data_IF_287637439170
#
_entry.id   IF_287637439170
#
_cell.length_a   1.000
_cell.length_b   1.000
_cell.length_c   1.000
_cell.angle_alpha   90.00
_cell.angle_beta   90.00
_cell.angle_gamma   90.00
#
_symmetry.space_group_name_H-M   'P 1'
#
loop_
_entity.id
_entity.type
_entity.pdbx_description
1 polymer ?
#
# COMPACT_ATOMS: atom_id res chain seq x y z
N UNK A 1 -4.46 2.67 13.43
CA UNK A 1 -3.05 3.08 13.46
C UNK A 1 -2.88 4.74 13.37
N UNK A 2 -2.29 5.60 14.18
CA UNK A 2 -2.67 6.82 13.87
C UNK A 2 -0.58 7.52 13.14
N UNK A 3 -0.79 8.21 12.35
CA UNK A 3 0.22 8.36 11.99
C UNK A 3 0.25 9.89 11.30
N UNK A 4 1.42 10.81 10.40
CA UNK A 4 0.94 12.06 10.12
C UNK A 4 -0.23 12.05 8.55
N UNK A 5 -0.69 13.13 8.75
CA UNK A 5 -1.76 13.14 7.60
C UNK A 5 -1.26 12.91 6.35
N UNK A 6 -0.16 13.40 5.58
CA UNK A 6 0.80 13.38 4.67
C UNK A 6 1.46 11.86 4.43
N UNK A 7 0.72 10.97 5.29
CA UNK A 7 1.68 9.54 4.78
C UNK A 7 0.54 8.49 4.70
N UNK A 8 1.71 7.59 3.90
CA UNK A 8 0.01 6.38 3.66
C UNK A 8 0.46 5.13 4.47
N UNK A 9 -0.50 4.20 4.79
CA UNK A 9 -0.82 3.56 6.01
C UNK A 9 -1.09 2.10 5.08
N UNK A 10 -0.71 1.35 5.22
CA UNK A 10 -0.77 -0.18 4.40
C UNK A 10 -0.60 -1.20 5.28
N UNK A 11 -1.99 -2.29 5.14
CA UNK A 11 -1.55 -3.58 6.12
C UNK A 11 -2.20 -5.04 4.70
N UNK A 12 -2.30 -5.86 5.84
CA UNK A 12 -2.28 -7.17 4.83
C UNK A 12 -3.84 -6.99 4.47
N UNK A 13 -4.69 -6.07 4.70
CA UNK A 13 -5.90 -5.73 4.49
C UNK A 13 -6.10 -4.37 3.76
N UNK A 14 -6.82 -4.25 3.06
CA UNK A 14 -7.40 -2.99 2.23
C UNK A 14 -8.03 -2.25 2.64
N UNK A 15 -8.68 -1.36 2.24
CA UNK A 15 -9.84 -0.38 2.26
C UNK A 15 -10.04 0.31 4.02
N UNK A 16 -8.91 0.93 4.24
CA UNK A 16 -9.04 1.29 5.66
C UNK A 16 -9.95 1.58 5.87
N UNK A 17 -10.91 2.60 7.02
CA UNK A 17 -11.27 3.75 7.35
C UNK A 17 -10.67 4.67 7.61
N UNK A 18 -10.48 5.72 7.09
CA UNK A 18 -9.53 7.11 7.58
C UNK A 18 -9.76 8.12 8.09
N UNK A 19 -9.92 8.29 9.31
CA UNK A 19 -10.53 9.33 9.88
C UNK A 19 -9.43 10.60 10.47
N UNK A 20 -10.00 12.00 9.85
CA UNK A 20 -8.56 12.84 9.94
C UNK A 20 -8.90 13.87 11.34
N UNK A 21 -7.79 14.11 12.09
CA UNK A 21 -7.86 14.12 13.19
C UNK A 21 -6.41 15.45 13.13
N UNK A 22 -6.78 16.09 12.05
CA UNK A 22 -6.02 17.43 11.57
C UNK A 22 -4.58 17.12 11.37
N UNK A 23 -3.41 17.06 12.52
CA UNK A 23 -1.92 17.27 11.79
C UNK A 23 -1.73 15.08 11.58
N UNK A 24 -2.70 14.65 12.04
CA UNK A 24 -2.52 13.13 12.10
C UNK A 24 -3.91 12.58 11.82
N UNK A 25 -3.36 11.26 10.90
CA UNK A 25 -4.90 10.72 10.59
C UNK A 25 -4.68 9.77 11.47
N UNK A 26 -6.41 8.49 11.56
CA UNK A 26 -6.25 7.51 12.24
C UNK A 26 -6.80 6.26 11.07
N UNK A 27 -6.39 5.13 10.31
CA UNK A 27 -6.71 4.23 10.11
C UNK A 27 -6.86 3.07 10.76
N UNK A 28 -8.17 2.77 10.45
CA UNK A 28 -8.68 1.24 11.28
C UNK A 28 -9.04 0.26 9.64
N UNK A 29 -8.07 -0.52 10.03
CA UNK A 29 -8.45 -1.64 9.09
C UNK A 29 -9.34 -2.71 9.18
N UNK A 30 -9.84 -3.18 8.22
CA UNK A 30 -10.95 -4.77 8.46
C UNK A 30 -10.08 -5.70 8.65
N UNK A 31 -10.59 -6.84 9.77
CA UNK A 31 -10.18 -7.94 10.04
C UNK A 31 -9.34 -8.98 9.12
N UNK A 32 -8.59 -9.37 8.94
CA UNK A 32 -7.63 -10.36 8.23
C UNK A 32 -8.37 -11.59 8.82
N UNK A 33 -8.19 -12.20 7.23
CA UNK A 33 -8.77 -14.28 8.07
C UNK A 33 -7.55 -14.06 8.82
N UNK A 34 -7.78 -15.78 9.47
CA UNK A 34 -7.07 -16.41 10.37
C UNK A 34 -5.53 -16.81 9.21
N UNK A 35 -4.50 -16.00 10.08
CA UNK A 35 -3.30 -15.75 9.32
C UNK A 35 -2.24 -16.13 10.73
N UNK A 36 -1.23 -16.61 10.17
CA UNK A 36 0.20 -16.60 10.92
C UNK A 36 0.58 -15.78 11.18
N UNK A 37 1.29 -15.56 12.39
CA UNK A 37 1.97 -14.19 13.28
C UNK A 37 2.75 -14.08 11.90
N UNK A 38 4.13 -14.43 11.72
CA UNK A 38 4.72 -14.15 10.47
C UNK A 38 4.33 -13.23 9.27
N UNK A 39 3.01 -13.47 8.94
CA UNK A 39 2.48 -12.99 7.47
C UNK A 39 1.96 -11.22 7.96
N UNK A 40 2.00 -10.66 9.55
CA UNK A 40 1.08 -9.86 9.39
C UNK A 40 2.21 -8.21 9.40
N UNK A 41 1.57 -7.42 8.64
CA UNK A 41 2.31 -6.48 8.11
C UNK A 41 1.35 -5.18 8.31
N UNK A 42 2.16 -3.80 8.74
CA UNK A 42 1.95 -2.75 8.85
C UNK A 42 3.03 -1.79 8.14
N UNK A 43 3.03 -0.85 7.33
CA UNK A 43 3.63 -0.02 6.40
C UNK A 43 3.48 0.98 6.71
N UNK A 44 3.68 2.22 7.39
CA UNK A 44 3.35 3.39 7.13
C UNK A 44 4.90 4.94 6.90
N UNK A 45 4.67 5.69 6.44
CA UNK A 45 5.55 6.27 5.43
C UNK A 45 4.92 7.35 4.53
N UNK A 46 5.75 8.63 3.92
CA UNK A 46 5.65 9.42 2.57
C UNK A 46 5.82 8.35 1.77
N UNK A 47 4.92 7.70 1.28
CA UNK A 47 5.48 6.21 0.16
C UNK A 47 5.01 7.28 -1.73
N UNK A 48 5.77 7.49 -2.17
CA UNK A 48 5.06 7.43 -3.61
C UNK A 48 4.72 5.78 -3.90
N UNK A 49 3.23 6.79 -5.33
CA UNK A 49 2.69 5.00 -5.29
C UNK A 49 2.26 4.72 -6.70
N UNK A 50 2.52 3.90 -7.19
CA UNK A 50 1.42 3.60 -8.40
C UNK A 50 -0.13 2.74 -8.50
N UNK A 51 -0.66 2.52 -8.78
CA UNK A 51 -1.64 1.95 -9.16
C UNK A 51 -2.21 1.51 -10.54
N UNK A 52 -2.30 -0.15 -10.50
CA UNK A 52 -2.80 -0.24 -11.78
C UNK A 52 -4.16 -1.44 -11.74
N UNK A 53 -5.00 -1.48 -12.57
CA UNK A 53 -5.95 -2.95 -12.59
C UNK A 53 -5.03 -4.43 -13.16
N UNK A 54 -5.52 -5.48 -12.82
CA UNK A 54 -4.72 -6.52 -13.65
C UNK A 54 -5.30 -7.67 -12.96
N UNK A 55 -5.60 -8.69 -13.61
CA UNK A 55 -6.25 -9.74 -13.69
C UNK A 55 -6.98 -9.93 -12.57
N UNK A 56 -8.26 -8.42 -12.87
CA UNK A 56 -9.58 -8.45 -11.76
C UNK A 56 -9.30 -7.93 -10.45
N UNK A 57 -7.91 -7.87 -10.50
CA UNK A 57 -6.95 -7.30 -8.68
C UNK A 57 -6.83 -5.79 -9.17
N UNK A 58 -6.75 -4.98 -8.33
CA UNK A 58 -5.85 -3.77 -7.83
C UNK A 58 -4.38 -3.16 -7.49
N UNK A 59 -3.77 -3.33 -7.86
CA UNK A 59 -2.48 -3.62 -7.79
C UNK A 59 -1.69 -2.28 -7.56
N UNK A 60 -0.97 -1.86 -6.63
CA UNK A 60 -0.28 -1.23 -5.82
C UNK A 60 0.96 -0.79 -5.84
N UNK A 61 1.82 -0.32 -6.27
CA UNK A 61 3.59 -0.49 -6.04
C UNK A 61 3.87 0.43 -5.29
N UNK A 62 4.70 0.41 -4.55
CA UNK A 62 4.88 1.62 -3.16
C UNK A 62 6.49 1.62 -2.83
N UNK A 63 7.32 3.12 -3.07
CA UNK A 63 8.51 3.18 -2.72
C UNK A 63 8.55 4.45 -1.82
N UNK A 64 9.88 4.51 -1.21
CA UNK A 64 9.95 5.88 -0.72
C UNK A 64 10.49 6.93 -2.03
N UNK A 65 9.97 8.21 -1.28
CA UNK A 65 9.96 9.20 -2.20
C UNK A 65 11.54 9.05 -3.34
N UNK A 66 12.36 8.47 -2.28
CA UNK A 66 14.06 9.33 -3.33
C UNK A 66 14.00 8.16 -4.39
N UNK A 67 13.04 7.33 -4.14
CA UNK A 67 13.20 6.06 -5.72
C UNK A 67 11.77 6.21 -6.35
N UNK A 68 11.67 7.67 -6.66
CA UNK A 68 9.92 7.11 -7.22
C UNK A 68 10.08 7.49 -8.73
N UNK A 69 11.23 7.36 -9.24
CA UNK A 69 12.28 7.93 -10.52
C UNK A 69 12.36 6.36 -11.11
N UNK A 70 12.86 5.53 -9.91
CA UNK A 70 13.45 4.24 -10.28
C UNK A 70 12.62 3.01 -10.27
N UNK A 71 11.28 3.71 -10.12
CA UNK A 71 10.07 2.73 -9.51
C UNK A 71 9.15 3.43 -10.90
N UNK A 72 8.91 4.42 -11.17
CA UNK A 72 7.99 4.60 -12.79
C UNK A 72 9.03 4.53 -13.67
N UNK A 73 10.62 3.86 -14.06
CA UNK A 73 11.11 3.62 -14.94
C UNK A 73 11.10 2.13 -14.91
N UNK A 74 10.90 1.11 -13.99
CA UNK A 74 10.57 -0.11 -13.77
C UNK A 74 9.25 -1.07 -13.54
N UNK A 75 7.96 0.18 -13.35
CA UNK A 75 6.50 -0.28 -13.29
C UNK A 75 5.79 -0.74 -14.46
N UNK A 76 6.10 -0.81 -15.58
CA UNK A 76 5.40 -1.36 -16.49
C UNK A 76 5.93 -2.97 -16.50
N UNK A 77 6.91 -3.43 -16.35
CA UNK A 77 7.61 -4.70 -16.52
C UNK A 77 6.97 -5.30 -14.61
N UNK A 78 7.05 -4.48 -13.69
CA UNK A 78 6.50 -5.25 -12.23
C UNK A 78 5.30 -5.06 -12.33
N UNK A 79 4.45 -4.41 -12.93
CA UNK A 79 3.09 -4.88 -13.22
C UNK A 79 2.15 -5.81 -14.02
N UNK A 80 2.98 -5.92 -15.35
CA UNK A 80 3.30 -6.94 -16.10
C UNK A 80 3.54 -8.23 -15.48
N UNK A 81 4.60 -8.79 -14.86
CA UNK A 81 4.68 -9.81 -14.62
C UNK A 81 4.46 -10.21 -13.24
N UNK A 82 4.22 -9.27 -12.42
CA UNK A 82 2.87 -9.39 -11.14
C UNK A 82 1.76 -10.26 -11.78
N UNK A 83 1.04 -9.35 -12.59
CA UNK A 83 -0.36 -9.57 -13.62
C UNK A 83 -0.04 -11.26 -13.65
N UNK A 84 0.51 -11.35 -14.46
CA UNK A 84 1.05 -12.66 -15.23
C UNK A 84 1.30 -13.91 -14.50
N UNK A 85 1.36 -13.65 -12.91
CA UNK A 85 1.55 -14.34 -11.81
C UNK A 85 0.35 -14.94 -10.88
N UNK A 86 -0.21 -13.97 -11.32
CA UNK A 86 -2.16 -14.02 -10.37
C UNK A 86 -3.03 -15.33 -11.40
#
# INVERSE_FOLDING_TARGET
MTAPSGWRVLSNSGDPQIEDLGSVRCWTFPPTPPLAAYNTVINAGPYYELRRRGAGHDLGLFARQSLASVLDRDADELFTLTTQGL
#
